data_IF_238562680228
#
_entry.id   IF_238562680228
#
_cell.length_a   1.000
_cell.length_b   1.000
_cell.length_c   1.000
_cell.angle_alpha   90.00
_cell.angle_beta   90.00
_cell.angle_gamma   90.00
#
_symmetry.space_group_name_H-M   'P 1'
#
loop_
_entity.id
_entity.type
_entity.pdbx_description
1 polymer ?
#
# COMPACT_ATOMS: atom_id res chain seq x y z
N UNK A 1 1.54 3.78 -19.08
CA UNK A 1 2.51 3.61 -17.92
C UNK A 1 1.80 1.88 -17.65
N UNK A 2 3.13 1.07 -17.73
CA UNK A 2 3.46 -0.80 -17.08
C UNK A 2 2.96 -1.23 -16.34
N UNK A 3 2.53 -2.38 -16.16
CA UNK A 3 2.13 -3.09 -14.44
C UNK A 3 3.34 -3.85 -14.28
N UNK A 4 4.59 -3.96 -14.90
CA UNK A 4 5.55 -4.65 -14.71
C UNK A 4 5.92 -4.36 -13.12
N UNK A 5 6.65 -3.20 -12.50
CA UNK A 5 6.69 -3.10 -11.22
C UNK A 5 5.79 -3.89 -9.97
N UNK A 6 4.58 -3.76 -10.27
CA UNK A 6 3.33 -4.08 -9.67
C UNK A 6 3.47 -5.81 -9.81
N UNK A 7 3.73 -5.88 -10.93
CA UNK A 7 3.33 -7.42 -11.18
C UNK A 7 4.20 -8.14 -10.36
N UNK A 8 5.86 -8.27 -10.33
CA UNK A 8 6.87 -8.46 -9.23
C UNK A 8 7.18 -8.62 -8.45
N UNK A 9 5.92 -7.33 -7.27
CA UNK A 9 5.57 -7.36 -5.97
C UNK A 9 4.72 -8.55 -5.53
N UNK A 10 3.49 -8.32 -5.91
CA UNK A 10 2.57 -9.32 -6.10
C UNK A 10 2.89 -10.82 -6.43
N UNK A 11 3.71 -11.04 -7.00
CA UNK A 11 4.32 -12.33 -7.71
C UNK A 11 4.30 -13.30 -6.54
N UNK A 12 3.30 -14.79 -6.62
CA UNK A 12 3.97 -15.70 -5.13
C UNK A 12 3.12 -15.61 -4.31
N UNK A 13 2.14 -14.56 -4.40
CA UNK A 13 1.51 -14.69 -3.31
C UNK A 13 -0.40 -15.00 -3.88
N UNK A 14 -1.07 -15.28 -2.76
CA UNK A 14 -2.57 -16.14 -2.91
C UNK A 14 -3.43 -15.42 -1.70
N UNK A 15 -4.41 -15.17 -2.20
CA UNK A 15 -5.64 -14.45 -1.95
C UNK A 15 -7.10 -14.99 -2.00
N UNK A 16 -7.69 -15.26 -1.00
CA UNK A 16 -9.08 -15.60 -1.05
C UNK A 16 -10.21 -14.40 0.00
N UNK A 17 -10.80 -13.78 -0.44
CA UNK A 17 -11.64 -12.99 0.35
C UNK A 17 -13.12 -14.33 1.28
N UNK A 18 -13.18 -14.70 2.40
CA UNK A 18 -13.73 -15.38 3.01
C UNK A 18 -14.96 -14.62 3.56
N UNK A 19 -14.82 -13.20 3.12
CA UNK A 19 -15.99 -12.49 3.82
C UNK A 19 -15.62 -12.65 5.70
N UNK A 20 -15.06 -12.51 6.02
CA UNK A 20 -14.34 -12.94 7.57
C UNK A 20 -15.13 -11.71 8.38
N UNK A 21 -15.07 -10.44 7.71
CA UNK A 21 -15.18 -9.32 8.54
C UNK A 21 -14.37 -8.77 9.41
N UNK A 22 -13.00 -9.69 9.62
CA UNK A 22 -11.72 -8.93 10.74
C UNK A 22 -11.11 -7.99 9.85
N UNK A 23 -10.98 -7.53 8.16
CA UNK A 23 -10.76 -6.47 8.38
C UNK A 23 -11.29 -5.24 7.74
N UNK A 24 -12.73 -5.22 8.65
CA UNK A 24 -13.63 -4.30 9.34
C UNK A 24 -13.30 -3.91 10.79
N UNK A 25 -12.55 -4.98 11.55
CA UNK A 25 -12.20 -4.37 13.16
C UNK A 25 -11.16 -4.30 13.23
N UNK A 26 -10.66 -3.45 14.27
CA UNK A 26 -9.35 -2.70 14.82
C UNK A 26 -9.20 -1.51 14.69
N UNK A 27 -7.76 -1.22 14.77
CA UNK A 27 -7.56 0.30 14.80
C UNK A 27 -6.86 0.69 13.16
N UNK A 28 -7.87 0.23 12.65
CA UNK A 28 -7.77 0.76 10.88
C UNK A 28 -8.04 2.02 10.54
N UNK A 29 -7.21 2.64 9.81
CA UNK A 29 -8.35 4.05 9.65
C UNK A 29 -8.45 3.99 8.23
N UNK A 30 -9.73 4.18 7.24
CA UNK A 30 -9.88 3.86 6.52
C UNK A 30 -10.55 5.33 5.65
N UNK A 31 -9.45 5.67 4.57
CA UNK A 31 -9.52 6.91 4.16
C UNK A 31 -10.64 6.99 2.91
N UNK A 32 -11.45 8.20 2.18
CA UNK A 32 -12.13 8.38 0.72
C UNK A 32 -11.93 9.37 0.54
N UNK A 33 -11.56 9.27 -0.65
CA UNK A 33 -11.54 10.09 -1.62
C UNK A 33 -12.53 11.03 -2.06
N UNK A 34 -12.77 12.30 -2.79
CA UNK A 34 -13.48 12.82 -2.86
C UNK A 34 -14.95 12.52 -4.15
N UNK A 35 -13.89 11.39 -4.69
CA UNK A 35 -14.82 10.97 -5.97
C UNK A 35 -15.64 9.43 -5.23
N UNK A 36 -14.81 9.09 -4.16
CA UNK A 36 -15.70 8.00 -3.65
C UNK A 36 -17.40 8.12 -2.82
N UNK A 37 -17.21 9.32 -2.36
CA UNK A 37 -18.26 9.46 -1.31
C UNK A 37 -19.65 9.82 -1.98
N UNK A 38 -19.67 10.03 -3.50
CA UNK A 38 -20.75 10.06 -4.08
C UNK A 38 -21.70 8.71 -3.82
N UNK A 39 -20.60 8.09 -4.42
CA UNK A 39 -20.86 6.71 -4.81
C UNK A 39 -21.53 6.07 -3.74
N UNK A 40 -20.66 6.22 -2.63
CA UNK A 40 -20.81 5.45 -1.56
C UNK A 40 -22.58 5.86 -0.80
N UNK A 41 -22.32 7.44 -1.21
CA UNK A 41 -23.61 7.39 -0.43
C UNK A 41 -24.79 7.83 -1.44
N UNK A 42 -25.01 7.81 -2.28
CA UNK A 42 -26.03 6.88 -3.44
C UNK A 42 -26.41 5.20 -3.62
N UNK A 43 -25.39 4.48 -3.25
CA UNK A 43 -25.52 2.94 -2.79
C UNK A 43 -26.25 3.02 -1.31
N UNK A 44 -26.49 3.88 -0.81
CA UNK A 44 -26.55 3.62 0.95
C UNK A 44 -28.02 4.79 0.59
N UNK A 45 -28.79 5.44 -0.37
CA UNK A 45 -29.93 6.42 -1.02
C UNK A 45 -30.04 7.04 0.02
N UNK A 46 -28.75 8.09 0.38
CA UNK A 46 -28.82 8.96 1.07
C UNK A 46 -27.92 10.42 0.01
N UNK A 47 -28.30 11.51 0.22
CA UNK A 47 -27.69 12.92 -0.28
C UNK A 47 -26.22 12.41 0.48
N UNK A 48 -25.04 13.35 -0.67
CA UNK A 48 -23.39 13.34 0.05
C UNK A 48 -23.88 13.97 1.05
N UNK A 49 -23.94 15.21 1.66
CA UNK A 49 -23.69 15.60 2.89
C UNK A 49 -24.55 14.64 4.01
N UNK A 50 -25.58 14.39 4.37
CA UNK A 50 -25.75 12.87 4.84
C UNK A 50 -24.74 11.87 5.21
N UNK A 51 -24.28 11.68 4.28
CA UNK A 51 -23.87 10.44 4.34
C UNK A 51 -22.07 10.82 5.24
N UNK A 52 -21.43 12.82 4.65
CA UNK A 52 -20.64 13.28 5.54
C UNK A 52 -20.93 13.39 6.71
N UNK A 53 -21.74 14.02 7.20
CA UNK A 53 -22.36 13.93 8.57
C UNK A 53 -22.77 12.70 9.31
N UNK A 54 -22.75 11.54 8.26
CA UNK A 54 -23.49 10.27 9.63
C UNK A 54 -21.95 9.43 9.63
N UNK A 55 -21.41 9.55 8.35
CA UNK A 55 -20.38 8.32 8.43
C UNK A 55 -19.13 8.74 8.39
N UNK A 56 -18.74 9.63 8.58
CA UNK A 56 -17.33 10.55 7.87
C UNK A 56 -17.00 11.70 8.89
N UNK A 57 -15.77 11.68 9.48
CA UNK A 57 -15.00 12.44 10.23
C UNK A 57 -13.98 13.36 9.07
N UNK A 58 -14.10 14.68 9.37
CA UNK A 58 -12.97 15.65 8.43
C UNK A 58 -11.74 15.44 9.33
N UNK A 59 -10.44 16.00 8.49
CA UNK A 59 -9.28 16.13 9.01
C UNK A 59 -8.97 17.22 8.22
N UNK A 60 -8.36 18.54 8.86
CA UNK A 60 -8.41 19.91 7.65
C UNK A 60 -7.13 19.44 7.54
N UNK A 61 -6.22 18.81 7.44
CA UNK A 61 -4.87 18.85 7.23
C UNK A 61 -5.11 17.61 5.61
N UNK A 62 -6.35 17.24 5.18
CA UNK A 62 -6.20 16.45 4.29
C UNK A 62 -7.47 16.83 3.44
N UNK A 63 -7.47 17.77 2.64
CA UNK A 63 -8.29 18.63 2.15
C UNK A 63 -9.03 17.80 0.58
N UNK A 64 -10.18 17.99 1.40
CA UNK A 64 -11.68 16.95 0.29
C UNK A 64 -11.60 15.77 0.69
N UNK A 65 -10.50 14.87 1.20
CA UNK A 65 -10.53 13.64 1.63
C UNK A 65 -11.38 13.51 3.49
N UNK A 66 -12.08 12.41 3.34
CA UNK A 66 -13.10 12.07 4.67
C UNK A 66 -12.49 10.53 5.19
N UNK A 67 -12.70 10.57 6.56
CA UNK A 67 -12.34 9.31 7.39
C UNK A 67 -13.43 8.72 7.50
N UNK A 68 -13.86 7.54 7.52
CA UNK A 68 -14.57 6.60 7.89
C UNK A 68 -14.78 6.94 9.58
N UNK A 69 -15.78 7.37 10.28
CA UNK A 69 -15.71 6.84 11.65
C UNK A 69 -15.97 5.15 12.45
N UNK A 70 -15.43 5.09 13.01
CA UNK A 70 -15.45 3.53 13.67
C UNK A 70 -16.51 4.09 14.52
N UNK A 71 -17.18 1.97 14.91
CA UNK A 71 -18.96 2.41 15.41
C UNK A 71 -18.33 0.82 16.22
N UNK A 72 -19.20 -0.04 17.47
CA UNK A 72 -19.21 -1.16 18.15
C UNK A 72 -18.73 -0.55 19.12
N UNK A 73 -19.05 -1.18 20.17
CA UNK A 73 -19.08 -1.53 21.74
C UNK A 73 -17.42 -0.51 22.25
N UNK A 74 -16.19 -1.54 21.06
CA UNK A 74 -14.82 -1.03 20.94
C UNK A 74 -14.53 0.28 20.70
N UNK A 75 -15.51 0.71 19.86
CA UNK A 75 -15.17 1.86 19.12
C UNK A 75 -14.37 1.75 18.20
N UNK A 76 -14.05 0.53 17.71
CA UNK A 76 -12.71 -0.17 16.61
C UNK A 76 -13.34 -0.81 15.69
N UNK A 77 -14.98 -0.69 15.65
CA UNK A 77 -15.13 -1.46 14.14
C UNK A 77 -15.51 -0.38 13.12
N UNK A 78 -15.57 -0.64 12.29
CA UNK A 78 -16.23 -0.08 10.90
C UNK A 78 -17.40 0.31 10.79
N UNK A 79 -18.03 1.17 10.90
CA UNK A 79 -19.43 1.60 10.62
C UNK A 79 -20.14 1.08 9.79
N UNK A 80 -19.67 0.53 8.68
CA UNK A 80 -20.17 -0.40 7.70
C UNK A 80 -20.27 -1.85 7.85
N UNK A 81 -19.68 -1.82 9.42
CA UNK A 81 -19.75 -4.00 9.96
C UNK A 81 -21.41 -3.89 10.31
N UNK A 82 -21.75 -4.88 9.97
CA UNK A 82 -22.93 -5.14 10.17
C UNK A 82 -22.87 -5.79 11.15
N UNK A 83 -24.11 -5.07 12.56
CA UNK A 83 -23.80 -5.46 14.12
C UNK A 83 -24.69 -6.83 13.91
N UNK A 84 -25.25 -7.31 13.09
CA UNK A 84 -26.35 -8.44 13.17
C UNK A 84 -25.35 -9.15 13.05
N UNK A 85 -24.25 -9.53 12.17
CA UNK A 85 -23.33 -10.70 12.32
C UNK A 85 -21.72 -10.78 12.63
N UNK A 86 -21.65 -9.44 12.69
CA UNK A 86 -20.09 -8.52 12.84
C UNK A 86 -19.00 -9.28 11.55
N UNK A 87 -19.72 -9.59 10.70
CA UNK A 87 -18.69 -9.94 9.52
C UNK A 87 -19.20 -9.21 8.06
N UNK A 88 -20.48 -8.84 7.62
CA UNK A 88 -21.43 -8.65 6.81
C UNK A 88 -20.57 -6.97 6.77
N UNK A 89 -20.31 -6.40 5.26
CA UNK A 89 -19.84 -5.36 4.99
C UNK A 89 -20.85 -4.61 4.29
N UNK A 90 -22.01 -3.65 4.87
CA UNK A 90 -23.32 -2.75 4.55
C UNK A 90 -22.95 -2.45 3.17
N UNK A 91 -21.57 -2.28 2.45
CA UNK A 91 -21.35 -1.55 1.33
C UNK A 91 -20.00 -2.45 0.59
N UNK A 92 -20.03 -3.27 0.50
CA UNK A 92 -19.24 -4.32 0.02
C UNK A 92 -18.70 -4.28 -1.69
N UNK A 93 -20.13 -3.68 -2.11
CA UNK A 93 -20.11 -3.94 -3.79
C UNK A 93 -19.72 -2.58 -4.26
N UNK A 94 -19.45 -1.56 -3.25
CA UNK A 94 -19.42 -0.25 -3.12
C UNK A 94 -17.71 0.34 -2.22
N UNK A 95 -17.45 -0.66 -2.00
CA UNK A 95 -16.08 -0.17 -0.78
C UNK A 95 -15.26 0.62 -1.63
N UNK A 96 -14.74 1.82 -0.82
CA UNK A 96 -13.40 2.47 -1.59
C UNK A 96 -12.49 1.77 -1.89
N UNK A 97 -11.37 2.27 -2.76
CA UNK A 97 -10.23 1.56 -3.56
C UNK A 97 -9.37 1.07 -2.19
N UNK A 98 -9.27 1.49 -1.25
CA UNK A 98 -8.66 1.20 0.32
C UNK A 98 -9.32 -0.35 0.68
N UNK A 99 -10.36 -0.30 0.94
CA UNK A 99 -10.92 -1.95 1.18
C UNK A 99 -10.84 -2.62 -0.16
N UNK A 100 -11.39 -2.24 -1.46
CA UNK A 100 -11.60 -3.33 -2.48
C UNK A 100 -10.15 -3.47 -3.01
N UNK A 101 -9.06 -2.74 -2.84
CA UNK A 101 -7.61 -3.31 -2.92
C UNK A 101 -7.18 -4.25 -1.77
N UNK A 102 -7.55 -4.79 -0.77
CA UNK A 102 -7.13 -5.72 0.03
C UNK A 102 -6.77 -7.21 -0.22
N UNK A 103 -6.07 -7.64 -0.57
CA UNK A 103 -4.62 -7.35 0.06
C UNK A 103 -3.41 -6.44 -0.36
N UNK A 104 -3.48 -6.06 -1.73
CA UNK A 104 -2.61 -5.70 -2.34
C UNK A 104 -2.51 -3.98 -1.83
N UNK A 105 -2.06 -3.96 -0.90
CA UNK A 105 -1.57 -2.48 0.00
C UNK A 105 0.23 -2.37 -0.36
N UNK A 106 0.11 -1.58 -0.18
CA UNK A 106 2.04 -0.93 -0.78
C UNK A 106 2.63 -1.75 0.55
N UNK A 107 1.98 -1.31 2.10
CA UNK A 107 2.62 -1.62 3.55
C UNK A 107 2.93 -3.13 3.53
N UNK A 108 1.43 -4.03 2.70
CA UNK A 108 1.94 -5.24 2.84
C UNK A 108 2.76 -6.19 2.08
N UNK A 109 3.14 -5.87 0.57
CA UNK A 109 3.90 -5.99 0.10
C UNK A 109 5.80 -6.21 0.21
N UNK A 110 5.79 -6.07 1.67
CA UNK A 110 7.00 -6.87 2.39
C UNK A 110 6.79 -7.74 2.94
N UNK A 111 7.24 -8.98 3.01
CA UNK A 111 7.31 -10.16 3.73
C UNK A 111 6.81 -10.47 4.83
N UNK A 112 7.39 -9.56 6.09
CA UNK A 112 6.91 -9.42 7.22
C UNK A 112 5.91 -8.86 7.90
N UNK A 113 5.09 -7.64 7.10
CA UNK A 113 3.91 -7.05 6.82
C UNK A 113 3.08 -8.20 6.61
N UNK A 114 2.99 -8.62 5.13
CA UNK A 114 2.13 -9.86 4.51
C UNK A 114 2.06 -11.33 5.56
N UNK A 115 3.15 -11.52 6.39
CA UNK A 115 2.88 -12.87 7.12
C UNK A 115 2.62 -12.61 9.11
N UNK A 116 2.78 -11.04 8.92
CA UNK A 116 2.01 -10.42 10.27
C UNK A 116 0.38 -10.71 9.94
N UNK A 117 0.04 -9.95 8.88
CA UNK A 117 -1.00 -10.02 8.78
C UNK A 117 -2.20 -10.91 8.49
N UNK A 118 -1.36 -11.90 7.74
CA UNK A 118 -2.26 -13.53 7.83
C UNK A 118 -2.47 -13.85 8.71
N UNK A 119 -0.99 -14.06 10.09
CA UNK A 119 -1.31 -14.58 10.95
C UNK A 119 -2.17 -14.11 11.61
N UNK A 120 -2.42 -12.56 11.86
CA UNK A 120 -3.48 -11.86 13.31
C UNK A 120 -4.40 -11.68 12.73
N UNK A 121 -4.37 -10.85 11.36
CA UNK A 121 -5.91 -10.39 11.32
C UNK A 121 -6.53 -11.00 10.09
N UNK A 122 -6.50 -11.71 8.50
CA UNK A 122 -6.84 -12.31 7.99
C UNK A 122 -6.63 -13.69 7.51
N UNK A 123 -7.67 -14.29 7.90
CA UNK A 123 -7.46 -16.01 6.84
C UNK A 123 -7.63 -16.20 5.73
N UNK A 124 -7.66 -15.00 5.07
CA UNK A 124 -8.15 -15.11 3.43
C UNK A 124 -6.86 -15.28 2.81
N UNK A 125 -5.53 -15.05 3.22
CA UNK A 125 -4.06 -15.04 2.70
C UNK A 125 -3.60 -16.29 3.08
N UNK A 126 -2.93 -16.43 1.69
CA UNK A 126 -2.62 -18.05 1.34
C UNK A 126 -4.08 -19.22 1.54
N UNK A 127 -4.87 -18.71 1.41
CA UNK A 127 -5.95 -19.65 1.84
C UNK A 127 -6.30 -21.38 1.07
N UNK A 128 -6.40 -21.74 1.60
CA UNK A 128 -6.66 -23.48 0.69
C UNK A 128 -6.95 -23.42 -0.61
N UNK A 129 -8.41 -22.40 -0.45
CA UNK A 129 -9.38 -22.42 -1.64
C UNK A 129 -8.90 -21.16 -2.24
N UNK A 130 -7.97 -20.58 -2.17
CA UNK A 130 -7.23 -19.49 -3.24
C UNK A 130 -7.22 -20.01 -4.89
N UNK A 131 -7.75 -19.32 -5.56
CA UNK A 131 -7.51 -19.58 -6.81
C UNK A 131 -5.94 -19.16 -6.91
N UNK A 132 -5.60 -19.60 -8.62
CA UNK A 132 -4.26 -19.13 -9.15
C UNK A 132 -4.14 -17.63 -9.35
N UNK A 133 -3.22 -16.95 -8.51
CA UNK A 133 -3.36 -15.49 -8.24
C UNK A 133 -3.94 -14.80 -10.03
N UNK A 134 -4.37 -14.07 -10.32
CA UNK A 134 -4.28 -13.17 -11.42
C UNK A 134 -3.69 -11.94 -11.02
N UNK A 135 -2.28 -12.34 -11.98
CA UNK A 135 -1.36 -11.48 -11.26
C UNK A 135 -1.34 -9.69 -12.25
N UNK A 136 -2.31 -10.02 -13.55
CA UNK A 136 -2.78 -8.80 -13.95
C UNK A 136 -3.39 -7.54 -13.08
N UNK A 137 -4.51 -8.55 -12.72
CA UNK A 137 -5.60 -7.89 -11.15
C UNK A 137 -5.11 -7.57 -10.46
N UNK A 138 -4.26 -8.57 -9.86
CA UNK A 138 -3.45 -7.93 -8.42
C UNK A 138 -2.41 -6.81 -8.46
N UNK A 139 -1.70 -6.68 -9.39
CA UNK A 139 -0.91 -5.59 -10.11
C UNK A 139 -1.58 -4.12 -10.38
N UNK A 140 -2.97 -4.77 -10.87
CA UNK A 140 -3.97 -3.24 -11.15
C UNK A 140 -4.47 -2.91 -9.63
N UNK A 141 -4.86 -3.63 -8.77
CA UNK A 141 -5.40 -3.15 -7.43
C UNK A 141 -4.17 -2.73 -6.66
N UNK A 142 -2.74 -3.14 -6.59
CA UNK A 142 -1.66 -2.42 -5.82
C UNK A 142 -1.39 -1.26 -6.84
N UNK A 143 -1.42 -0.98 -7.90
CA UNK A 143 -1.53 0.20 -7.82
C UNK A 143 -2.49 1.27 -8.45
N UNK A 144 -3.57 1.00 -7.84
CA UNK A 144 -4.66 1.71 -7.03
C UNK A 144 -4.34 1.65 -6.05
N UNK A 145 -3.98 0.90 -5.30
CA UNK A 145 -3.57 1.56 -3.68
C UNK A 145 -2.80 2.37 -3.54
N UNK A 146 -2.02 2.25 -3.78
CA UNK A 146 -0.45 2.90 -3.99
C UNK A 146 -0.70 4.29 -4.67
N UNK A 147 -1.61 4.58 -6.14
CA UNK A 147 -2.27 6.18 -6.19
C UNK A 147 -2.88 6.57 -5.47
N UNK A 148 -3.78 6.20 -4.64
CA UNK A 148 -4.66 6.29 -3.83
C UNK A 148 -4.02 7.16 -2.46
N UNK A 149 -2.96 6.14 -1.75
CA UNK A 149 -2.05 6.23 -0.67
C UNK A 149 -1.31 7.87 -1.33
N UNK A 150 -0.63 7.70 -2.42
CA UNK A 150 -0.10 9.47 -3.24
C UNK A 150 -0.91 10.71 -3.34
N UNK A 151 -2.46 10.14 -3.03
CA UNK A 151 -3.52 11.56 -3.80
C UNK A 151 -3.48 12.06 -2.38
N UNK A 152 -3.70 10.93 -1.25
CA UNK A 152 -4.02 11.62 0.01
C UNK A 152 -2.74 12.20 0.62
N UNK A 153 -1.57 11.73 0.35
CA UNK A 153 -0.44 12.29 0.73
C UNK A 153 0.04 13.72 0.24
N UNK A 154 -0.69 14.14 -0.82
CA UNK A 154 0.03 14.81 -1.77
C UNK A 154 -1.32 16.30 -0.95
N UNK A 155 -2.50 15.69 -0.96
CA UNK A 155 -3.51 16.75 -0.25
C UNK A 155 -2.91 16.99 1.01
N UNK A 156 -2.24 16.18 1.38
CA UNK A 156 -1.56 16.47 3.31
C UNK A 156 -1.10 17.71 3.70
N UNK A 157 -1.33 18.41 4.58
CA UNK A 157 -0.35 19.35 4.79
C UNK A 157 0.84 18.50 6.31
N UNK A 158 0.90 17.39 6.48
CA UNK A 158 1.37 17.10 7.67
C UNK A 158 2.75 16.34 6.89
N UNK A 159 3.78 16.53 7.74
CA UNK A 159 5.17 16.07 7.47
C UNK A 159 4.82 14.75 7.64
N UNK A 160 4.98 13.66 6.56
CA UNK A 160 4.81 12.42 6.03
C UNK A 160 5.92 11.83 7.16
N UNK A 161 5.91 10.42 7.72
CA UNK A 161 6.95 9.89 8.57
C UNK A 161 7.64 9.31 7.68
N UNK A 162 9.23 8.93 8.00
CA UNK A 162 10.40 8.15 7.12
C UNK A 162 9.72 6.98 6.67
N UNK A 163 8.56 6.01 7.83
CA UNK A 163 8.12 4.80 7.45
C UNK A 163 6.80 4.91 6.18
N UNK A 164 6.30 6.15 6.30
CA UNK A 164 5.72 6.57 5.21
C UNK A 164 6.24 6.80 4.27
N UNK A 165 7.02 7.76 4.28
CA UNK A 165 7.49 7.95 2.81
C UNK A 165 8.46 7.09 2.33
N UNK A 166 9.19 5.87 2.88
CA UNK A 166 9.78 4.67 2.68
C UNK A 166 8.44 3.76 1.83
N UNK A 167 7.40 3.61 2.44
CA UNK A 167 6.16 2.78 1.77
C UNK A 167 6.11 3.26 0.08
N UNK A 168 6.30 4.66 -0.23
CA UNK A 168 5.62 5.49 -1.35
C UNK A 168 6.80 5.53 -2.02
N UNK A 169 7.85 5.88 -2.15
CA UNK A 169 9.06 5.85 -2.64
C UNK A 169 9.49 4.57 -3.29
N UNK A 170 9.32 3.92 -2.58
CA UNK A 170 9.73 2.46 -3.05
C UNK A 170 8.63 1.75 -4.15
N UNK A 171 7.64 2.43 -4.43
CA UNK A 171 6.22 2.32 -5.55
C UNK A 171 6.21 3.78 -5.82
N UNK A 172 7.58 4.60 -5.81
CA UNK A 172 6.96 5.96 -6.88
C UNK A 172 8.37 5.98 -8.01
N UNK A 173 9.40 5.00 -7.63
CA UNK A 173 10.60 5.42 -9.42
C UNK A 173 10.09 4.31 -10.18
N UNK A 174 9.47 4.77 -11.43
CA UNK A 174 10.81 5.37 -12.43
C UNK A 174 10.20 6.26 -13.15
N UNK A 175 11.02 7.54 -13.57
CA UNK A 175 11.26 8.50 -14.19
C UNK A 175 10.47 7.84 -16.00
N UNK A 176 9.73 9.09 -16.44
CA UNK A 176 8.71 8.98 -17.87
C UNK A 176 10.16 9.23 -18.41
N UNK A 177 11.06 8.68 -19.20
CA UNK A 177 11.98 9.19 -20.33
C UNK A 177 11.62 8.25 -21.46
N UNK A 178 10.01 8.63 -21.91
CA UNK A 178 10.29 8.20 -23.70
C UNK A 178 9.14 9.80 -23.98
N UNK A 179 10.26 10.81 -24.42
CA UNK A 179 9.96 11.78 -25.67
C UNK A 179 10.73 11.71 -26.51
N UNK A 180 10.87 10.77 -27.25
CA UNK A 180 11.43 12.10 -29.01
C UNK A 180 12.44 13.02 -28.80
N UNK A 181 13.56 11.95 -29.16
CA UNK A 181 13.99 13.01 -30.78
C UNK A 181 14.74 12.20 -31.59
N UNK A 182 14.60 12.25 -32.63
CA UNK A 182 15.04 12.24 -34.11
C UNK A 182 16.18 11.49 -34.56
N UNK A 183 15.95 11.34 -35.57
CA UNK A 183 17.12 10.69 -36.46
C UNK A 183 18.23 11.50 -36.87
N UNK A 184 19.57 11.05 -37.19
CA UNK A 184 20.24 11.16 -38.10
C UNK A 184 21.55 10.30 -37.58
N UNK A 185 22.09 9.53 -38.59
CA UNK A 185 22.62 9.80 -39.64
C UNK A 185 24.17 8.97 -40.13
N UNK A 186 24.61 8.14 -40.59
CA UNK A 186 26.40 7.55 -41.02
C UNK A 186 27.42 7.93 -40.36
N UNK A 187 27.99 6.88 -40.23
CA UNK A 187 29.71 7.32 -40.77
C UNK A 187 30.53 5.77 -39.81
N UNK A 188 30.79 4.97 -40.41
CA UNK A 188 32.16 4.67 -40.29
C UNK A 188 33.38 4.48 -39.35
N UNK A 189 33.91 3.04 -39.00
CA UNK A 189 35.54 3.35 -38.96
C UNK A 189 36.00 1.92 -37.37
N UNK A 190 36.35 1.18 -38.25
CA UNK A 190 37.95 0.63 -37.91
C UNK A 190 38.58 0.80 -36.58
N UNK A 191 39.17 -1.09 -35.46
CA UNK A 191 40.02 -1.53 -35.28
C UNK A 191 41.04 -0.47 -34.17
N UNK A 192 40.82 -1.77 -33.34
CA UNK A 192 42.02 -2.12 -32.35
C UNK A 192 42.49 -2.33 -31.16
N UNK A 193 42.63 -3.62 -30.96
CA UNK A 193 43.38 -3.95 -30.10
C UNK A 193 44.23 -2.98 -28.63
N UNK A 194 44.55 -3.52 -27.36
CA UNK A 194 45.52 -3.94 -26.78
C UNK A 194 46.06 -3.79 -25.59
N UNK A 195 45.46 -5.39 -24.59
CA UNK A 195 46.73 -5.22 -23.54
C UNK A 195 47.14 -4.55 -22.33
N UNK A 196 47.16 -4.81 -21.40
CA UNK A 196 47.77 -4.35 -19.98
C UNK A 196 46.88 -4.84 -18.85
N UNK A 197 47.53 -5.66 -18.06
CA UNK A 197 47.90 -5.67 -16.07
C UNK A 197 49.21 -5.69 -15.70
N UNK A 198 49.96 -4.97 -15.17
CA UNK A 198 49.62 -5.51 -13.94
C UNK A 198 49.80 -4.46 -12.02
N UNK A 199 49.75 -5.35 -11.37
CA UNK A 199 50.27 -4.97 -9.66
C UNK A 199 50.27 -3.63 -9.26
N UNK A 200 49.50 -3.13 -7.98
CA UNK A 200 49.52 -4.36 -6.67
C UNK A 200 49.78 -2.83 -5.61
N UNK A 201 49.30 -3.71 -4.62
CA UNK A 201 49.58 -3.43 -3.13
C UNK A 201 48.77 -2.01 -2.56
N UNK A 202 48.26 -1.55 -0.98
CA UNK A 202 48.19 -2.87 -0.15
C UNK A 202 47.48 -2.04 0.92
N UNK A 203 47.90 -2.58 2.05
CA UNK A 203 46.93 -2.36 3.49
C UNK A 203 45.90 -2.78 4.16
N UNK A 204 45.97 -3.46 5.01
CA UNK A 204 45.70 -4.07 6.31
C UNK A 204 46.30 -3.07 7.33
N UNK A 205 45.69 -2.75 8.55
CA UNK A 205 45.06 -3.73 9.70
C UNK A 205 43.43 -2.89 9.94
N UNK A 206 42.66 -3.27 10.89
CA UNK A 206 42.80 -4.31 11.82
C UNK A 206 41.31 -4.26 12.69
N UNK A 207 41.29 -5.62 13.58
CA UNK A 207 40.07 -5.88 14.38
C UNK A 207 39.70 -5.23 15.90
N UNK A 208 38.41 -4.98 15.91
CA UNK A 208 37.86 -5.08 16.69
C UNK A 208 36.76 -5.12 17.38
N UNK A 209 35.85 -5.59 17.39
CA UNK A 209 34.89 -6.84 19.13
C UNK A 209 34.17 -5.10 19.60
N UNK A 210 32.89 -5.13 19.45
CA UNK A 210 32.00 -6.25 20.05
C UNK A 210 31.50 -5.84 21.48
N UNK A 211 29.79 -5.01 21.06
CA UNK A 211 29.32 -4.84 22.52
C UNK A 211 28.06 -4.48 22.56
N UNK A 212 27.26 -5.86 22.87
CA UNK A 212 25.68 -5.57 23.09
C UNK A 212 25.57 -4.23 24.42
N UNK A 213 24.57 -3.31 24.67
CA UNK A 213 24.31 -4.06 25.87
C UNK A 213 22.44 -4.55 25.93
N UNK A 214 22.53 -5.25 27.13
CA UNK A 214 20.33 -5.40 27.27
C UNK A 214 20.00 -4.07 28.29
N UNK A 215 18.52 -4.42 28.02
CA UNK A 215 17.36 -4.08 29.13
C UNK A 215 17.91 -3.73 30.26
N UNK A 216 17.26 -2.53 31.15
CA UNK A 216 17.09 -2.58 32.42
C UNK A 216 16.42 -1.41 32.78
N UNK A 217 14.97 -1.71 33.44
CA UNK A 217 14.22 -0.02 33.63
C UNK A 217 14.74 0.94 34.58
N UNK A 218 14.16 2.17 35.07
CA UNK A 218 12.75 2.26 36.55
C UNK A 218 12.37 3.51 35.88
N UNK A 219 11.11 3.87 35.73
CA UNK A 219 10.33 4.55 35.73
C UNK A 219 10.40 5.74 36.96
N UNK A 220 10.03 7.07 37.14
CA UNK A 220 10.12 7.67 38.22
C UNK A 220 8.16 7.79 37.71
#
# INVERSE_FOLDING_TARGET
>A
MTLEPFKSLVAGRRFSCTMCGKCCTGDGEIWLAPEEIPRIAKHLNLSTQRFLDTYTKQYSKYSGWRMLKTAGDSGQSCVFLSPLDGKTCLVHSVRPSQCSTYPWWPELMHDGEWEWEKTNICEGFDHPDAPPLDVEEAARQLKEANTMTQLRLLASTVRVTPKEMDWANRVLVWEEEEDEEGGSGAGEGEAARAKGTPTGQGGKPGSAAGKKPEKGGKRN
#
